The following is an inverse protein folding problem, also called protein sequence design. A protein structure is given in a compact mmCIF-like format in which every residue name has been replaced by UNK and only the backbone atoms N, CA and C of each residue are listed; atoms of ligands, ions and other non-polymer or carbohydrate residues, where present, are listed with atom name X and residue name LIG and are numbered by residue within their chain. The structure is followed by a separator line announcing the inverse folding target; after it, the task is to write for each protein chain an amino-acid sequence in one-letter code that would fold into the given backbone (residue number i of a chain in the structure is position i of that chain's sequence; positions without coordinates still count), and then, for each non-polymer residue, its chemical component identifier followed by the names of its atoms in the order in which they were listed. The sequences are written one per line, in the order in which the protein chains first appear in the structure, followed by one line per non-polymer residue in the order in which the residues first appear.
data_IF_935534771549
#
_entry.id   IF_935534771549
#
_cell.length_a   1.000
_cell.length_b   1.000
_cell.length_c   1.000
_cell.angle_alpha   90.00
_cell.angle_beta   90.00
_cell.angle_gamma   90.00
#
_symmetry.space_group_name_H-M   'P 1'
#
loop_
_entity.id
_entity.type
_entity.pdbx_description
1 polymer ?
#
# COMPACT_ATOMS: atom_id res chain seq x y z
N UNK A 1 16.65 -25.67 -18.57
CA UNK A 1 17.89 -25.20 -18.44
C UNK A 1 18.00 -23.80 -17.79
N UNK A 2 18.68 -23.89 -16.95
CA UNK A 2 18.81 -22.16 -15.98
C UNK A 2 19.22 -21.27 -16.85
N UNK A 3 18.89 -20.43 -17.00
CA UNK A 3 19.45 -18.98 -17.90
C UNK A 3 20.31 -18.16 -17.15
N UNK A 4 21.64 -17.77 -17.24
CA UNK A 4 22.43 -17.07 -16.80
C UNK A 4 22.43 -15.84 -17.01
N UNK A 5 21.99 -14.54 -16.53
CA UNK A 5 21.80 -13.24 -16.94
C UNK A 5 23.14 -12.76 -17.78
N UNK A 6 22.92 -11.87 -18.84
CA UNK A 6 23.85 -11.46 -19.39
C UNK A 6 24.75 -9.59 -18.62
N UNK A 7 25.63 -9.41 -19.13
CA UNK A 7 25.89 -8.48 -18.48
C UNK A 7 25.05 -7.28 -18.51
N UNK A 8 24.42 -6.93 -19.49
CA UNK A 8 23.55 -5.88 -20.50
C UNK A 8 22.10 -6.02 -19.43
N UNK A 9 21.81 -7.58 -18.87
CA UNK A 9 20.60 -7.74 -17.80
C UNK A 9 20.86 -7.21 -16.23
N UNK A 10 22.48 -7.93 -16.01
CA UNK A 10 22.90 -7.48 -14.96
C UNK A 10 23.01 -5.72 -14.27
N UNK A 11 23.74 -4.99 -15.62
CA UNK A 11 23.32 -3.70 -15.30
C UNK A 11 22.91 -3.21 -15.16
N UNK A 12 21.68 -3.09 -16.27
CA UNK A 12 19.79 -2.64 -16.44
C UNK A 12 19.36 -3.18 -14.63
N UNK A 13 19.53 -4.11 -14.21
CA UNK A 13 19.30 -4.96 -13.10
C UNK A 13 19.33 -3.59 -11.70
N UNK A 14 20.95 -3.82 -11.94
CA UNK A 14 21.75 -2.36 -11.19
C UNK A 14 21.31 -1.45 -10.93
N UNK A 15 20.83 -0.50 -12.46
CA UNK A 15 20.44 0.59 -12.33
C UNK A 15 19.29 0.75 -11.64
N UNK A 16 18.28 0.03 -12.12
CA UNK A 16 16.33 -0.54 -11.32
C UNK A 16 16.66 -0.34 -10.25
N UNK A 17 17.88 -1.63 -9.42
CA UNK A 17 17.92 -1.09 -8.01
C UNK A 17 18.08 0.03 -7.49
N UNK A 18 19.04 0.61 -8.02
CA UNK A 18 19.41 1.99 -6.89
C UNK A 18 18.34 2.94 -7.19
N UNK A 19 17.55 2.88 -8.54
CA UNK A 19 16.65 3.70 -8.82
C UNK A 19 15.03 3.72 -7.85
N UNK A 20 14.94 2.61 -7.61
CA UNK A 20 13.86 2.11 -6.84
C UNK A 20 14.32 2.30 -4.92
N UNK A 21 15.78 1.53 -4.78
CA UNK A 21 15.74 2.48 -2.83
C UNK A 21 15.97 3.79 -3.31
N UNK A 22 16.12 4.52 -4.24
CA UNK A 22 16.29 6.26 -4.43
C UNK A 22 14.67 6.53 -3.99
N UNK A 23 14.11 5.84 -4.14
CA UNK A 23 12.58 6.47 -3.90
C UNK A 23 11.97 6.08 -2.23
N UNK A 24 13.13 5.14 -1.68
CA UNK A 24 12.17 4.62 -0.44
C UNK A 24 13.30 5.63 0.43
N UNK A 25 12.66 5.80 1.53
CA UNK A 25 13.12 6.54 3.04
C UNK A 25 14.52 5.50 3.68
N UNK A 26 13.57 4.43 3.62
CA UNK A 26 14.88 2.98 4.45
C UNK A 26 14.74 1.61 3.26
N UNK A 27 15.63 0.56 3.54
CA UNK A 27 15.05 -0.53 2.69
C UNK A 27 16.28 -1.32 3.34
N UNK A 28 15.83 -2.65 3.37
CA UNK A 28 16.96 -3.76 4.07
C UNK A 28 17.15 -4.55 2.28
N UNK A 29 16.49 -4.81 1.74
CA UNK A 29 16.96 -5.25 0.77
C UNK A 29 16.02 -5.10 0.12
N UNK A 30 16.28 -4.58 -1.92
CA UNK A 30 15.71 -4.78 -3.21
C UNK A 30 16.57 -6.10 -3.96
N UNK A 31 16.49 -6.92 -4.37
CA UNK A 31 16.70 -7.85 -6.06
C UNK A 31 16.08 -7.74 -7.13
N UNK A 32 16.31 -7.11 -8.12
CA UNK A 32 15.77 -7.39 -9.42
C UNK A 32 16.63 -7.95 -10.06
N UNK A 33 15.70 -8.71 -10.94
CA UNK A 33 15.92 -9.89 -11.89
C UNK A 33 15.27 -9.70 -13.15
N UNK A 34 15.95 -9.34 -14.57
CA UNK A 34 15.56 -8.75 -15.44
C UNK A 34 15.48 -10.04 -16.86
N UNK A 35 15.03 -10.25 -17.62
CA UNK A 35 15.36 -11.24 -18.94
C UNK A 35 14.99 -10.38 -19.68
N UNK A 36 15.72 -10.64 -20.68
CA UNK A 36 15.75 -10.42 -21.74
C UNK A 36 16.71 -10.82 -23.04
N UNK A 37 16.62 -10.89 -24.04
CA UNK A 37 18.01 -11.08 -25.41
C UNK A 37 18.72 -9.72 -25.96
N UNK A 38 19.90 -9.73 -25.79
CA UNK A 38 20.69 -8.63 -26.42
C UNK A 38 20.61 -7.49 -27.51
N UNK A 39 19.25 -8.24 -28.49
CA UNK A 39 18.96 -7.53 -29.31
C UNK A 39 17.77 -6.56 -28.92
N UNK A 40 16.85 -7.39 -28.30
CA UNK A 40 15.60 -7.05 -27.56
C UNK A 40 15.98 -5.38 -26.95
N UNK A 41 17.09 -6.03 -25.49
CA UNK A 41 17.32 -4.69 -24.87
C UNK A 41 18.13 -3.49 -25.84
N UNK A 42 18.74 -3.68 -26.96
CA UNK A 42 19.00 -2.74 -27.26
C UNK A 42 17.49 -2.11 -28.05
N UNK A 43 16.87 -2.45 -28.50
CA UNK A 43 15.73 -1.91 -28.82
C UNK A 43 14.66 -1.50 -27.36
N UNK A 44 14.89 -1.62 -26.59
CA UNK A 44 14.62 -0.76 -24.81
C UNK A 44 13.36 -1.80 -24.52
N UNK A 45 13.68 -2.98 -24.86
CA UNK A 45 12.70 -3.92 -24.69
C UNK A 45 13.21 -5.10 -23.68
N UNK A 46 12.01 -5.36 -22.65
CA UNK A 46 12.31 -6.46 -21.67
C UNK A 46 11.35 -7.55 -21.80
N UNK A 47 11.40 -8.69 -21.57
CA UNK A 47 10.60 -10.07 -21.58
C UNK A 47 10.13 -10.14 -20.26
N UNK A 48 10.84 -9.90 -19.04
CA UNK A 48 10.35 -9.77 -17.60
C UNK A 48 10.89 -9.09 -16.74
N UNK A 49 10.60 -8.51 -15.93
CA UNK A 49 11.26 -7.82 -14.85
C UNK A 49 10.49 -8.71 -13.34
N UNK A 50 11.28 -9.25 -12.83
CA UNK A 50 11.01 -9.46 -11.04
C UNK A 50 11.21 -8.89 -10.30
N UNK A 51 11.03 -8.16 -9.18
CA UNK A 51 11.35 -7.76 -8.31
C UNK A 51 11.09 -8.11 -6.33
N UNK A 52 12.16 -8.12 -5.69
CA UNK A 52 12.08 -9.09 -4.84
C UNK A 52 12.39 -7.64 -3.82
N UNK A 53 12.01 -7.01 -2.62
CA UNK A 53 12.13 -5.94 -1.83
C UNK A 53 11.82 -6.93 -0.56
N UNK A 54 12.58 -6.36 0.89
CA UNK A 54 12.19 -6.81 2.41
C UNK A 54 12.60 -5.35 2.93
N UNK A 55 11.54 -5.02 3.75
CA UNK A 55 11.99 -4.06 5.02
C UNK A 55 11.87 -2.60 4.20
N UNK A 56 10.74 -2.07 3.12
CA UNK A 56 10.39 -0.85 2.22
C UNK A 56 9.82 0.05 2.97
N UNK A 57 10.33 0.75 3.35
CA UNK A 57 9.56 2.14 3.88
C UNK A 57 9.96 3.59 2.88
N UNK A 58 8.60 3.86 2.97
CA UNK A 58 8.20 4.75 2.27
C UNK A 58 7.13 6.23 3.09
N UNK A 59 7.03 7.36 2.64
CA UNK A 59 6.47 8.47 3.00
C UNK A 59 6.91 8.12 4.99
N UNK A 60 8.15 8.31 4.99
CA UNK A 60 8.93 8.73 6.90
C UNK A 60 8.44 6.98 7.43
N UNK A 61 7.25 6.67 7.45
CA UNK A 61 6.53 5.71 8.29
C UNK A 61 5.61 4.12 7.74
N UNK A 62 5.15 4.16 6.19
CA UNK A 62 5.01 3.62 5.85
C UNK A 62 5.74 2.35 5.02
N UNK A 63 5.58 1.29 6.31
CA UNK A 63 6.64 -0.27 5.81
C UNK A 63 5.69 -0.85 5.37
N UNK A 64 6.70 -1.63 4.36
CA UNK A 64 6.35 -3.22 4.21
C UNK A 64 7.04 -3.94 4.56
N UNK A 65 6.87 -5.14 4.91
CA UNK A 65 7.50 -6.41 5.55
C UNK A 65 8.17 -6.84 4.17
N UNK A 66 7.60 -6.84 3.46
CA UNK A 66 8.12 -7.73 1.92
C UNK A 66 7.05 -7.80 0.75
N UNK A 67 7.67 -7.46 -0.27
CA UNK A 67 7.06 -7.29 -1.69
C UNK A 67 7.67 -8.02 -2.73
N UNK A 68 7.00 -9.04 -3.69
CA UNK A 68 7.72 -9.50 -4.59
C UNK A 68 6.42 -8.81 -5.85
N UNK A 69 7.27 -8.24 -6.79
CA UNK A 69 6.77 -7.82 -8.08
C UNK A 69 6.96 -8.27 -8.82
N UNK A 70 5.99 -9.27 -9.81
CA UNK A 70 6.74 -9.63 -11.53
C UNK A 70 5.90 -8.33 -12.68
N UNK A 71 6.16 -8.18 -13.57
CA UNK A 71 6.09 -7.86 -14.69
C UNK A 71 5.85 -8.85 -16.21
N UNK A 72 5.04 -8.51 -16.74
CA UNK A 72 5.07 -8.90 -18.29
C UNK A 72 6.46 -7.87 -19.18
N UNK A 73 6.38 -8.15 -20.39
CA UNK A 73 7.27 -7.36 -21.19
C UNK A 73 7.18 -6.08 -20.71
N UNK A 74 8.42 -5.46 -20.38
CA UNK A 74 8.62 -3.77 -20.29
C UNK A 74 9.06 -2.80 -21.70
N UNK A 75 8.88 -2.08 -21.88
CA UNK A 75 9.44 -1.00 -22.84
C UNK A 75 9.75 0.13 -22.16
N UNK A 76 11.09 0.62 -22.20
CA UNK A 76 11.96 1.49 -21.90
C UNK A 76 12.02 2.10 -22.57
N UNK A 77 12.50 3.59 -22.65
CA UNK A 77 13.65 4.52 -23.14
C UNK A 77 15.47 3.99 -23.27
N UNK A 78 15.77 3.57 -24.54
CA UNK A 78 16.97 2.87 -24.18
C UNK A 78 18.34 4.04 -24.42
N UNK A 79 18.00 5.30 -24.73
CA UNK A 79 18.77 6.35 -25.02
C UNK A 79 19.23 6.79 -23.45
N UNK A 80 17.94 7.22 -22.21
CA UNK A 80 17.76 7.19 -21.26
C UNK A 80 18.18 6.56 -20.42
N UNK A 81 18.33 5.19 -20.49
CA UNK A 81 18.49 3.75 -19.83
C UNK A 81 20.10 3.74 -19.66
N UNK A 82 20.87 4.24 -21.16
CA UNK A 82 22.20 4.87 -21.33
C UNK A 82 22.80 5.65 -20.03
N UNK A 83 21.88 6.66 -20.15
CA UNK A 83 22.13 7.59 -18.82
C UNK A 83 21.61 7.05 -17.38
N UNK A 84 21.79 6.18 -16.90
CA UNK A 84 20.99 5.66 -16.15
C UNK A 84 19.51 5.98 -15.24
N UNK A 85 18.61 6.56 -16.58
CA UNK A 85 17.44 7.05 -16.27
C UNK A 85 16.43 6.11 -16.92
N UNK A 86 16.00 5.12 -16.06
CA UNK A 86 14.69 4.44 -16.14
C UNK A 86 13.24 5.25 -16.66
N UNK A 87 12.42 4.83 -17.89
CA UNK A 87 11.91 5.16 -18.19
C UNK A 87 10.35 4.63 -18.88
N UNK A 88 8.98 3.79 -19.09
CA UNK A 88 8.57 3.65 -19.43
C UNK A 88 8.15 4.18 -20.78
N UNK A 89 7.76 3.61 -21.68
CA UNK A 89 7.80 4.19 -23.33
C UNK A 89 6.13 3.62 -23.35
N UNK A 90 5.72 2.77 -22.51
CA UNK A 90 4.26 2.23 -23.02
C UNK A 90 4.27 1.71 -21.46
N UNK A 91 2.86 2.04 -20.84
CA UNK A 91 2.38 1.25 -19.61
C UNK A 91 3.11 -0.44 -19.80
N UNK A 92 3.10 -0.57 -18.66
CA UNK A 92 2.69 -2.31 -18.07
C UNK A 92 2.28 -2.67 -16.87
N UNK A 93 1.49 -3.88 -17.05
CA UNK A 93 0.79 -4.54 -15.94
C UNK A 93 2.33 -5.66 -15.25
N UNK A 94 1.91 -5.57 -13.77
CA UNK A 94 2.51 -6.57 -12.69
C UNK A 94 1.81 -6.74 -11.99
N UNK A 95 2.09 -8.31 -11.27
CA UNK A 95 1.51 -8.78 -10.34
C UNK A 95 2.14 -9.03 -8.81
N UNK A 96 1.77 -8.45 -7.78
CA UNK A 96 2.83 -8.19 -6.49
C UNK A 96 1.55 -8.93 -5.63
N UNK A 97 2.63 -9.26 -4.57
CA UNK A 97 2.94 -10.07 -3.70
C UNK A 97 3.23 -9.21 -2.07
N UNK A 98 2.66 -9.07 -1.42
CA UNK A 98 2.96 -7.87 -0.46
C UNK A 98 2.69 -8.50 1.13
N UNK A 99 3.95 -8.74 1.91
CA UNK A 99 3.21 -8.79 3.24
C UNK A 99 3.64 -7.57 4.44
N UNK A 100 2.28 -7.36 5.18
CA UNK A 100 2.41 -6.33 5.98
C UNK A 100 2.60 -7.17 7.51
N UNK A 101 3.27 -6.54 8.68
CA UNK A 101 3.04 -7.37 9.57
C UNK A 101 2.37 -5.85 10.54
N UNK A 102 1.62 -6.88 11.63
CA UNK A 102 0.82 -5.88 12.64
C UNK A 102 1.93 -4.63 13.11
N UNK A 103 3.13 -4.88 12.92
CA UNK A 103 3.72 -3.88 13.69
C UNK A 103 4.20 -2.14 12.39
N UNK A 104 4.02 -3.21 11.07
CA UNK A 104 4.23 -2.07 10.15
C UNK A 104 2.87 -1.16 9.87
N UNK A 105 1.34 -2.32 10.10
CA UNK A 105 0.20 -1.47 10.03
C UNK A 105 -0.18 -0.39 11.48
N UNK A 106 0.35 -0.71 12.46
CA UNK A 106 0.88 0.24 13.99
C UNK A 106 1.45 1.27 13.93
N UNK A 107 2.60 1.49 12.89
CA UNK A 107 3.70 2.36 12.45
C UNK A 107 3.00 3.14 11.53
N UNK A 108 1.96 2.90 10.70
CA UNK A 108 1.61 3.62 9.57
C UNK A 108 0.26 4.42 10.37
N UNK A 109 -0.60 3.94 11.20
CA UNK A 109 -1.35 4.42 11.97
C UNK A 109 -0.68 5.39 12.93
N UNK A 110 0.72 5.34 13.15
CA UNK A 110 0.89 6.64 13.68
C UNK A 110 1.76 7.53 13.22
N UNK A 111 2.01 7.40 11.81
CA UNK A 111 2.85 8.15 10.43
C UNK A 111 2.09 9.47 10.26
N UNK A 112 2.61 10.64 10.03
CA UNK A 112 2.21 12.29 9.95
C UNK A 112 1.43 11.94 8.56
N UNK A 113 1.68 10.95 7.86
CA UNK A 113 0.57 10.67 6.31
C UNK A 113 -0.46 10.53 6.79
N UNK A 114 -0.67 9.54 7.90
CA UNK A 114 -2.06 8.80 8.10
C UNK A 114 -2.50 9.48 9.12
N UNK A 115 -2.09 10.15 10.33
CA UNK A 115 -2.31 11.26 11.29
C UNK A 115 -3.38 12.53 10.28
N UNK A 116 -2.44 13.06 9.03
CA UNK A 116 -3.21 14.10 8.69
C UNK A 116 -4.72 13.73 8.31
N UNK A 117 -4.45 12.40 7.53
CA UNK A 117 -5.67 11.98 6.70
C UNK A 117 -7.33 11.77 7.38
N UNK A 118 -6.53 11.63 9.12
CA UNK A 118 -7.86 11.33 9.86
C UNK A 118 -8.32 12.36 11.08
N UNK A 119 -7.57 13.75 10.94
CA UNK A 119 -7.99 14.92 11.54
C UNK A 119 -9.34 15.41 10.59
N UNK A 120 -9.88 16.15 11.17
CA UNK A 120 -11.74 17.05 10.38
C UNK A 120 -12.01 16.05 10.08
N UNK A 121 -12.75 14.34 10.05
CA UNK A 121 -13.58 13.85 9.74
C UNK A 121 -14.77 14.35 9.94
N UNK A 122 -15.40 14.65 8.86
CA UNK A 122 -16.98 15.03 9.23
C UNK A 122 -17.87 13.48 8.36
N UNK A 123 -18.94 13.30 9.99
CA UNK A 123 -19.35 12.33 9.92
C UNK A 123 -20.63 12.54 9.85
N UNK A 124 -21.61 12.41 9.09
CA UNK A 124 -23.38 12.79 8.84
C UNK A 124 -24.30 11.74 9.85
N UNK A 125 -24.44 11.65 10.84
CA UNK A 125 -25.12 10.97 11.96
C UNK A 125 -26.41 11.53 11.24
N UNK A 126 -27.76 10.79 11.60
CA UNK A 126 -29.09 10.98 11.12
C UNK A 126 -29.67 12.36 12.14
N UNK A 127 -29.05 12.74 13.19
CA UNK A 127 -29.53 13.77 13.37
C UNK A 127 -28.42 15.16 13.67
N UNK A 128 -27.08 14.90 12.66
CA UNK A 128 -26.34 16.04 13.25
C UNK A 128 -25.22 15.38 12.10
N UNK A 129 -24.65 16.27 12.18
CA UNK A 129 -23.06 16.74 11.24
C UNK A 129 -21.80 16.68 13.05
N UNK A 130 -21.31 15.67 12.70
CA UNK A 130 -20.59 15.53 13.74
C UNK A 130 -18.85 15.62 12.93
N UNK A 131 -17.97 16.31 13.64
CA UNK A 131 -16.33 16.71 13.11
C UNK A 131 -15.10 15.78 14.09
N UNK A 132 -14.63 14.80 14.32
CA UNK A 132 -13.72 13.90 14.96
C UNK A 132 -12.45 14.16 14.12
N UNK A 133 -11.82 13.99 15.38
CA UNK A 133 -10.55 13.63 14.81
C UNK A 133 -10.01 11.97 15.58
N UNK A 134 -9.41 11.48 14.83
CA UNK A 134 -8.73 10.05 15.27
C UNK A 134 -7.37 10.71 15.69
N UNK A 135 -6.54 10.62 17.40
CA UNK A 135 -5.89 10.80 18.02
C UNK A 135 -4.71 9.81 18.12
N UNK A 136 -5.22 8.50 18.36
CA UNK A 136 -4.63 7.33 18.63
C UNK A 136 -4.83 5.94 17.72
N UNK A 137 -4.99 5.67 17.38
CA UNK A 137 -5.63 4.27 16.65
C UNK A 137 -4.28 2.98 16.82
N UNK A 138 -4.56 1.69 17.24
CA UNK A 138 -4.01 0.28 17.17
C UNK A 138 -4.49 -0.71 16.65
N UNK A 139 -3.89 -1.35 16.05
CA UNK A 139 -4.57 -2.47 14.89
C UNK A 139 -4.11 -3.56 15.60
N UNK A 140 -4.42 -5.05 15.93
CA UNK A 140 -4.18 -6.36 16.22
C UNK A 140 -4.86 -7.15 14.65
N UNK A 141 -4.13 -8.14 14.31
CA UNK A 141 -4.80 -8.88 13.74
C UNK A 141 -4.77 -10.30 13.95
N UNK A 142 -5.86 -10.47 14.22
CA UNK A 142 -6.57 -11.65 14.38
C UNK A 142 -6.40 -13.06 13.90
N UNK A 143 -6.67 -14.21 14.36
CA UNK A 143 -7.10 -15.39 13.60
C UNK A 143 -8.76 -15.20 13.12
N UNK A 144 -8.91 -16.15 11.59
CA UNK A 144 -10.24 -15.98 11.35
C UNK A 144 -10.20 -14.54 10.57
N UNK A 145 -9.19 -14.02 10.12
CA UNK A 145 -9.71 -12.79 9.74
C UNK A 145 -10.24 -11.49 10.46
N UNK A 146 -10.07 -11.44 11.33
CA UNK A 146 -10.64 -10.41 11.79
C UNK A 146 -9.16 -9.23 12.25
N UNK A 147 -9.28 -8.04 12.51
CA UNK A 147 -8.86 -7.11 12.89
C UNK A 147 -9.50 -6.95 14.06
N UNK A 148 -8.61 -6.56 15.52
CA UNK A 148 -8.97 -5.37 16.36
C UNK A 148 -8.55 -3.93 16.41
N UNK A 149 -9.42 -3.30 16.28
CA UNK A 149 -9.09 -1.79 17.08
C UNK A 149 -9.51 -1.31 18.11
N UNK A 150 -8.67 -0.79 18.24
CA UNK A 150 -8.55 0.33 19.67
C UNK A 150 -8.41 2.15 19.00
N UNK A 151 -9.40 2.58 19.04
CA UNK A 151 -9.23 3.98 18.86
C UNK A 151 -9.82 4.99 19.83
N UNK A 152 -8.98 6.07 20.06
CA UNK A 152 -9.17 6.96 20.60
C UNK A 152 -9.78 8.65 20.01
N UNK A 153 -10.72 9.01 20.30
CA UNK A 153 -11.43 9.39 19.25
C UNK A 153 -11.72 11.36 20.20
N UNK A 154 -11.12 12.08 19.43
CA UNK A 154 -11.89 13.58 19.87
C UNK A 154 -12.79 14.06 18.90
N UNK A 155 -13.96 14.28 19.94
CA UNK A 155 -14.97 15.10 19.47
C UNK A 155 -15.02 16.63 19.38
N UNK A 156 -14.56 17.28 18.10
CA UNK A 156 -14.86 18.64 18.53
C UNK A 156 -15.88 19.28 19.04
N UNK A 157 -16.96 19.11 18.88
CA UNK A 157 -18.55 19.63 19.38
C UNK A 157 -18.32 19.75 20.76
N UNK A 158 -18.23 18.52 21.37
CA UNK A 158 -18.22 18.63 22.77
C UNK A 158 -16.46 18.49 23.79
N UNK A 159 -15.60 18.61 22.87
CA UNK A 159 -14.14 19.16 23.18
C UNK A 159 -14.04 17.36 24.20
N UNK A 160 -14.42 16.33 23.94
CA UNK A 160 -14.38 14.70 24.64
C UNK A 160 -13.55 13.66 24.03
N UNK A 161 -12.99 13.24 24.73
CA UNK A 161 -12.19 12.16 23.49
C UNK A 161 -12.60 11.23 24.07
N UNK A 162 -13.67 9.82 23.20
CA UNK A 162 -13.70 8.75 23.60
C UNK A 162 -13.07 7.66 23.02
N UNK A 163 -13.13 6.56 23.91
CA UNK A 163 -11.98 4.98 23.42
C UNK A 163 -13.23 4.35 22.74
N UNK A 164 -12.74 3.36 21.84
CA UNK A 164 -13.45 3.47 20.53
C UNK A 164 -12.72 2.04 20.68
N UNK A 165 -13.18 0.33 21.28
CA UNK A 165 -13.04 -0.90 20.53
C UNK A 165 -13.34 -1.61 20.47
N UNK A 166 -13.26 -1.84 18.77
CA UNK A 166 -14.04 -2.75 17.74
C UNK A 166 -13.37 -3.85 17.06
N UNK A 167 -14.11 -5.25 16.79
CA UNK A 167 -13.92 -6.33 16.27
C UNK A 167 -14.37 -6.11 14.58
N UNK A 168 -13.56 -6.12 13.37
CA UNK A 168 -13.61 -5.97 12.28
C UNK A 168 -13.56 -7.04 11.56
N UNK A 169 -14.40 -7.55 10.57
CA UNK A 169 -13.52 -8.47 9.22
C UNK A 169 -13.67 -7.64 8.00
N UNK A 170 -12.85 -6.92 7.21
CA UNK A 170 -11.99 -6.44 6.22
C UNK A 170 -12.52 -7.17 5.34
N UNK A 171 -13.38 -6.79 3.88
CA UNK A 171 -13.35 -7.45 2.62
C UNK A 171 -13.36 -5.95 1.57
N UNK A 172 -13.11 -7.21 0.82
CA UNK A 172 -12.89 -6.10 -0.76
C UNK A 172 -14.05 -5.93 -1.53
N UNK A 173 -14.24 -4.94 -1.81
CA UNK A 173 -15.56 -3.92 -2.65
C UNK A 173 -15.36 -3.36 -4.12
N UNK A 174 -15.83 -3.24 -5.23
CA UNK A 174 -15.13 -2.04 -6.30
C UNK A 174 -14.38 -3.13 -7.15
N UNK A 175 -14.55 -4.61 -7.24
CA UNK A 175 -14.16 -5.72 -7.91
C UNK A 175 -12.48 -5.41 -7.33
N UNK A 176 -12.34 -5.28 -5.93
CA UNK A 176 -10.86 -5.06 -4.95
C UNK A 176 -10.35 -3.58 -5.48
N UNK A 177 -11.03 -2.64 -5.68
CA UNK A 177 -10.27 -0.97 -5.61
C UNK A 177 -10.66 -0.80 -4.16
N UNK A 178 -11.58 -1.11 -3.50
CA UNK A 178 -11.72 -0.62 -2.00
C UNK A 178 -11.82 -1.64 -1.14
N UNK A 179 -11.41 -1.51 0.38
CA UNK A 179 -11.59 -2.35 0.98
C UNK A 179 -12.71 -1.98 2.00
N UNK A 180 -13.60 -2.55 2.56
CA UNK A 180 -14.78 -2.18 3.61
C UNK A 180 -14.58 -3.26 4.77
N UNK A 181 -15.49 -3.05 5.79
CA UNK A 181 -15.80 -3.48 7.17
C UNK A 181 -16.61 -4.11 7.15
N UNK A 182 -16.79 -5.33 7.78
CA UNK A 182 -17.87 -5.89 8.59
C UNK A 182 -17.43 -5.56 10.13
N UNK A 183 -18.59 -4.93 10.43
CA UNK A 183 -18.39 -5.07 12.51
C UNK A 183 -18.99 -5.96 12.94
N UNK A 184 -18.27 -6.70 13.97
CA UNK A 184 -18.56 -8.29 14.48
C UNK A 184 -18.96 -7.75 16.18
N UNK A 185 -17.90 -6.50 16.59
CA UNK A 185 -18.80 -6.09 17.76
C UNK A 185 -17.92 -4.59 17.99
N UNK A 186 -18.61 -3.40 18.37
CA UNK A 186 -17.80 -2.53 18.79
C UNK A 186 -18.33 -1.72 20.04
N UNK A 187 -17.46 -1.86 21.34
CA UNK A 187 -17.73 -1.12 22.71
C UNK A 187 -16.97 0.55 22.60
N UNK A 188 -17.94 1.18 23.16
CA UNK A 188 -17.24 2.49 23.63
C UNK A 188 -17.91 3.30 24.83
N UNK A 189 -17.73 3.77 25.56
CA UNK A 189 -18.10 4.60 26.81
C UNK A 189 -19.27 5.61 26.19
N UNK A 190 -20.29 6.04 26.31
CA UNK A 190 -21.26 7.01 25.20
C UNK A 190 -21.66 7.06 23.65
N UNK A 191 -20.79 5.53 23.50
CA UNK A 191 -20.61 5.77 21.83
C UNK A 191 -21.57 4.47 20.99
N UNK A 192 -22.18 4.65 20.43
CA UNK A 192 -23.50 4.02 19.72
C UNK A 192 -23.00 3.25 18.57
N UNK A 193 -23.40 2.03 18.48
CA UNK A 193 -23.00 1.19 17.55
C UNK A 193 -23.14 2.05 16.02
N UNK A 194 -24.26 2.52 15.88
CA UNK A 194 -24.13 3.83 14.68
C UNK A 194 -23.29 4.25 14.61
N UNK A 195 -22.77 5.47 15.43
CA UNK A 195 -21.40 5.69 15.68
C UNK A 195 -19.98 5.09 15.38
N UNK A 196 -20.06 4.27 15.55
CA UNK A 196 -19.01 2.78 14.57
C UNK A 196 -18.81 2.65 13.90
N UNK A 197 -20.34 2.46 13.14
CA UNK A 197 -20.76 1.86 11.88
C UNK A 197 -20.17 3.16 10.90
N UNK A 198 -20.84 4.57 10.89
CA UNK A 198 -20.66 5.81 10.10
C UNK A 198 -19.00 5.44 10.19
N UNK A 199 -18.25 5.54 11.67
CA UNK A 199 -16.87 5.78 11.48
C UNK A 199 -15.89 4.67 10.29
N UNK A 200 -16.26 3.47 10.47
CA UNK A 200 -15.76 2.75 9.88
C UNK A 200 -15.79 2.65 7.97
N UNK A 201 -17.44 3.26 8.13
CA UNK A 201 -17.49 3.37 6.71
C UNK A 201 -16.47 4.43 6.58
N UNK A 202 -16.44 5.35 6.57
CA UNK A 202 -15.91 6.91 6.87
C UNK A 202 -13.93 6.46 6.38
N UNK A 203 -13.39 5.53 7.25
CA UNK A 203 -12.13 5.06 7.21
C UNK A 203 -12.06 4.43 5.73
N UNK A 204 -13.01 3.52 5.62
CA UNK A 204 -13.11 3.09 4.18
C UNK A 204 -13.23 3.28 3.16
N UNK A 205 -13.36 4.99 3.26
CA UNK A 205 -13.07 6.06 2.31
C UNK A 205 -11.54 6.39 2.01
N UNK A 206 -11.03 5.61 3.06
CA UNK A 206 -9.78 6.16 2.89
C UNK A 206 -8.68 4.55 2.44
N UNK A 207 -9.74 3.93 2.36
CA UNK A 207 -9.04 2.61 1.76
C UNK A 207 -9.53 2.71 0.08
N UNK A 208 -10.00 3.48 -0.35
CA UNK A 208 -10.17 3.24 -2.13
C UNK A 208 -8.73 3.47 -2.33
N UNK A 209 -8.18 2.24 -3.18
CA UNK A 209 -7.00 2.15 -3.93
C UNK A 209 -6.67 3.33 -5.08
N UNK A 210 -8.43 3.46 -5.84
CA UNK A 210 -8.17 4.69 -6.41
C UNK A 210 -7.72 5.91 -5.95
N UNK A 211 -7.79 6.54 -4.52
CA UNK A 211 -7.15 7.89 -4.52
C UNK A 211 -5.97 7.36 -4.16
N UNK A 212 -5.08 6.57 -4.16
CA UNK A 212 -3.54 6.26 -3.82
C UNK A 212 -2.70 6.61 -5.10
N UNK A 213 -2.61 7.96 -5.11
CA UNK A 213 -1.62 8.83 -5.99
C UNK A 213 0.16 8.13 -5.58
N UNK A 214 0.18 6.95 -5.89
CA UNK A 214 1.53 6.51 -6.32
C UNK A 214 1.98 6.76 -7.65
N UNK A 215 2.58 7.69 -7.94
CA UNK A 215 3.29 8.25 -9.66
C UNK A 215 3.11 7.03 -10.67
N UNK A 216 1.62 7.55 -11.18
CA UNK A 216 0.85 6.72 -12.55
C UNK A 216 0.62 5.01 -12.09
N UNK A 217 0.76 4.74 -10.79
CA UNK A 217 0.45 3.25 -10.86
C UNK A 217 -1.19 3.54 -10.32
N UNK A 218 -1.90 2.23 -10.89
CA UNK A 218 -2.58 1.58 -10.35
C UNK A 218 -2.98 0.26 -9.99
N UNK A 219 -3.66 0.61 -8.95
CA UNK A 219 -3.08 -0.42 -7.54
C UNK A 219 -4.64 -1.32 -7.53
N UNK A 220 -5.19 -2.35 -8.08
CA UNK A 220 -6.37 -3.56 -8.28
C UNK A 220 -6.03 -5.33 -7.05
N UNK A 221 -6.76 -5.16 -5.67
CA UNK A 221 -6.40 -5.95 -4.66
C UNK A 221 -7.29 -7.58 -5.48
N UNK A 222 -6.36 -8.42 -5.23
CA UNK A 222 -6.83 -9.79 -5.84
C UNK A 222 -7.39 -10.52 -4.70
N UNK A 223 -6.78 -10.54 -3.41
CA UNK A 223 -6.86 -10.90 -2.10
C UNK A 223 -5.91 -9.93 -1.43
N UNK A 224 -6.93 -10.30 0.00
CA UNK A 224 -6.67 -9.79 1.09
C UNK A 224 -6.78 -11.11 2.11
N UNK A 225 -5.92 -10.96 2.90
CA UNK A 225 -6.03 -12.18 3.67
C UNK A 225 -5.34 -11.73 5.17
N UNK A 226 -6.00 -11.66 6.22
CA UNK A 226 -5.65 -11.24 7.51
C UNK A 226 -5.53 -12.94 8.23
N UNK A 227 -4.15 -12.60 8.57
CA UNK A 227 -3.61 -13.68 9.63
C UNK A 227 -3.06 -13.45 10.96
N UNK A 228 -2.62 -14.36 12.09
CA UNK A 228 -2.17 -13.80 13.08
C UNK A 228 -1.31 -13.00 13.06
N UNK A 229 -1.02 -11.43 13.26
CA UNK A 229 -0.01 -11.14 12.73
C UNK A 229 0.58 -10.34 11.70
N UNK A 230 -0.21 -10.96 10.34
CA UNK A 230 0.07 -10.47 9.39
C UNK A 230 -0.61 -10.24 8.39
N UNK A 231 -0.37 -9.26 7.23
CA UNK A 231 -1.52 -9.42 6.63
C UNK A 231 -0.78 -10.05 5.04
N UNK A 232 -1.33 -10.59 4.20
CA UNK A 232 -0.72 -10.92 2.95
C UNK A 232 -2.04 -10.25 1.57
N UNK A 233 -1.38 -9.65 1.07
CA UNK A 233 -1.84 -9.02 -0.22
C UNK A 233 -1.41 -9.72 -1.50
N UNK A 234 -2.64 -9.76 -2.35
CA UNK A 234 -2.01 -9.69 -3.57
C UNK A 234 -2.54 -8.53 -4.54
N UNK A 235 -2.16 -8.53 -5.56
CA UNK A 235 -2.68 -6.93 -6.32
C UNK A 235 -2.01 -7.41 -7.73
N UNK A 236 -2.69 -6.59 -8.36
CA UNK A 236 -2.52 -6.33 -9.77
C UNK A 236 -2.29 -4.78 -9.84
N UNK A 237 -1.29 -4.55 -10.71
CA UNK A 237 -1.07 -2.84 -10.86
C UNK A 237 -1.01 -2.67 -12.20
N UNK A 238 -1.15 -1.54 -13.04
CA UNK A 238 -1.04 -0.97 -14.27
C UNK A 238 0.23 0.37 -13.75
N UNK A 239 1.18 0.01 -14.73
CA UNK A 239 2.48 0.97 -14.23
C UNK A 239 2.35 2.17 -15.77
N UNK A 240 1.92 3.11 -15.28
CA UNK A 240 1.84 4.14 -16.31
C UNK A 240 3.44 4.90 -16.66
N UNK A 241 4.05 5.05 -14.79
CA UNK A 241 5.55 5.97 -15.13
C UNK A 241 5.85 5.31 -14.04
N UNK A 242 7.08 4.83 -13.89
CA UNK A 242 7.93 4.35 -12.55
C UNK A 242 7.95 5.50 -11.38
N UNK A 243 7.62 5.54 -10.10
CA UNK A 243 7.75 6.26 -9.38
C UNK A 243 9.29 6.92 -9.31
N UNK A 244 8.68 8.47 -9.60
CA UNK A 244 9.72 9.79 -9.27
C UNK A 244 9.72 9.92 -8.09
N UNK A 245 11.11 10.86 -7.77
CA UNK A 245 11.08 11.13 -6.11
C UNK A 245 9.88 12.46 -5.99
N UNK A 246 9.44 12.03 -5.45
CA UNK A 246 8.10 13.19 -4.95
C UNK A 246 8.82 14.16 -4.05
N UNK A 247 9.48 15.74 -4.60
CA UNK A 247 9.95 16.88 -3.64
C UNK A 247 8.75 17.32 -2.70
#
# INVERSE_FOLDING_TARGET
MEHKPDLGEQALGKIAEVAIANQLDEVEQVNIDIQTDPVKLIQGKVDSVAIAGEGLVMKHDLRVEAIELNTDSVAIDPLKAVFGQLELTQPTNAQAQIVLTEADLNRALRSDYLRNKTKNIKMQAQEASLTIDIQQAEVNLLKEGQLAFDIDIWLQKTNETKHLSAIVIPFLKDNGYRIEFEIISAEGQGLSLEFATVLFENLAKLLDLRNFDIGGLTLQLKKFDVQEGKLLLQALTTIEKLPTVEE
#
